data_IF_854832701715
#
_entry.id   IF_854832701715
#
_cell.length_a   1.000
_cell.length_b   1.000
_cell.length_c   1.000
_cell.angle_alpha   90.00
_cell.angle_beta   90.00
_cell.angle_gamma   90.00
#
_symmetry.space_group_name_H-M   'P 1'
#
loop_
_entity.id
_entity.type
_entity.pdbx_description
1 polymer ?
#
# COMPACT_ATOMS: atom_id res chain seq x y z
N UNK A 1 -16.19 -13.41 -3.97
CA UNK A 1 -15.76 -12.40 -5.00
C UNK A 1 -16.10 -10.70 -4.11
N UNK A 2 -15.36 -10.07 -3.10
CA UNK A 2 -16.24 -9.07 -2.84
C UNK A 2 -15.77 -7.93 -3.42
N UNK A 3 -16.18 -7.17 -4.05
CA UNK A 3 -16.35 -6.02 -4.86
C UNK A 3 -16.84 -5.47 -3.87
N UNK A 4 -16.46 -4.59 -2.96
CA UNK A 4 -17.38 -3.49 -2.50
C UNK A 4 -16.64 -3.15 -1.05
N UNK A 5 -16.11 -2.03 -1.31
CA UNK A 5 -14.95 -1.18 -0.82
C UNK A 5 -15.21 -0.18 0.43
N UNK A 6 -14.49 0.12 1.32
CA UNK A 6 -15.33 1.49 1.93
C UNK A 6 -16.48 1.70 2.83
N UNK A 7 -17.44 1.72 1.72
CA UNK A 7 -18.58 1.84 1.72
C UNK A 7 -19.48 0.87 2.55
N UNK A 8 -19.08 -0.80 2.83
CA UNK A 8 -20.07 -1.56 3.51
C UNK A 8 -18.65 -1.49 5.01
N UNK A 9 -17.75 -0.93 4.82
CA UNK A 9 -17.03 -0.80 6.00
C UNK A 9 -18.02 -0.11 7.28
N UNK A 10 -18.52 1.07 6.89
CA UNK A 10 -19.01 2.33 7.49
C UNK A 10 -20.44 1.41 8.06
N UNK A 11 -21.05 0.42 7.03
CA UNK A 11 -21.60 0.11 7.54
C UNK A 11 -22.24 -1.51 8.22
N UNK A 12 -20.38 -2.08 8.06
CA UNK A 12 -20.49 -2.77 9.27
C UNK A 12 -19.81 -2.42 10.46
N UNK A 13 -19.38 -0.90 10.46
CA UNK A 13 -19.35 -0.54 11.94
C UNK A 13 -20.89 -0.22 12.21
N UNK A 14 -22.11 0.52 11.73
CA UNK A 14 -23.22 0.00 12.34
C UNK A 14 -23.92 -0.81 12.95
N UNK A 15 -23.05 -2.21 12.52
CA UNK A 15 -23.99 -3.25 13.22
C UNK A 15 -22.61 -4.16 13.79
N UNK A 16 -21.90 -3.54 13.85
CA UNK A 16 -20.47 -4.29 15.07
C UNK A 16 -21.91 -4.70 16.16
N UNK A 17 -21.59 -5.67 16.94
CA UNK A 17 -21.75 -6.72 18.03
C UNK A 17 -21.27 -5.75 19.31
N UNK A 18 -22.35 -5.42 20.10
CA UNK A 18 -21.46 -4.31 21.62
C UNK A 18 -19.78 -5.02 21.66
N UNK A 19 -19.24 -4.83 22.62
CA UNK A 19 -17.55 -5.30 22.62
C UNK A 19 -16.76 -5.93 21.76
N UNK A 20 -17.12 -5.64 20.31
CA UNK A 20 -16.42 -6.15 19.11
C UNK A 20 -16.03 -4.66 18.35
N UNK A 21 -16.32 -3.55 18.88
CA UNK A 21 -15.92 -2.33 17.96
C UNK A 21 -14.25 -2.49 18.38
N UNK A 22 -13.55 -2.29 19.57
CA UNK A 22 -11.99 -2.37 19.85
C UNK A 22 -11.55 -3.46 19.12
N UNK A 23 -11.82 -4.27 18.60
CA UNK A 23 -11.08 -5.49 17.33
C UNK A 23 -11.14 -5.32 16.34
N UNK A 24 -12.41 -4.96 16.05
CA UNK A 24 -12.10 -4.72 14.55
C UNK A 24 -11.82 -3.14 14.34
N UNK A 25 -11.68 -2.29 15.09
CA UNK A 25 -10.57 -1.16 15.28
C UNK A 25 -9.24 -1.31 14.65
N UNK A 26 -8.77 -2.17 15.70
CA UNK A 26 -7.36 -2.66 15.83
C UNK A 26 -7.04 -3.64 14.08
N UNK A 27 -7.98 -4.23 13.84
CA UNK A 27 -7.89 -5.15 12.54
C UNK A 27 -7.81 -4.09 11.22
N UNK A 28 -8.73 -2.86 11.59
CA UNK A 28 -8.47 -2.11 10.13
C UNK A 28 -7.01 -1.07 10.02
N UNK A 29 -7.15 -0.59 11.30
CA UNK A 29 -5.47 0.30 11.52
C UNK A 29 -4.17 -0.89 10.92
N UNK A 30 -4.64 -2.21 11.36
CA UNK A 30 -3.37 -3.04 11.11
C UNK A 30 -3.42 -3.37 9.27
N UNK A 31 -4.96 -3.50 8.79
CA UNK A 31 -4.40 -3.75 7.35
C UNK A 31 -4.26 -2.48 6.73
N UNK A 32 -4.96 -1.21 7.12
CA UNK A 32 -4.47 0.15 6.17
C UNK A 32 -2.77 0.39 6.33
N UNK A 33 -2.16 0.27 8.03
CA UNK A 33 -0.81 0.70 7.65
C UNK A 33 0.25 -0.58 7.28
N UNK A 34 -0.67 -2.10 7.68
CA UNK A 34 0.13 -2.96 6.41
C UNK A 34 0.23 -3.03 5.17
N UNK A 35 -0.51 -2.65 4.23
CA UNK A 35 -0.58 -2.61 2.69
C UNK A 35 0.17 -1.30 2.96
N UNK A 36 -0.04 0.12 3.33
CA UNK A 36 0.91 1.40 2.48
C UNK A 36 2.50 1.17 3.62
N UNK A 37 2.60 0.06 4.19
CA UNK A 37 3.81 -0.20 4.88
C UNK A 37 5.12 -1.14 3.80
N UNK A 38 3.95 -2.03 3.15
CA UNK A 38 4.46 -3.17 2.12
C UNK A 38 5.24 -2.26 1.11
N UNK A 39 4.72 -1.51 0.57
CA UNK A 39 5.23 -1.00 -0.69
C UNK A 39 6.04 0.34 -0.53
N UNK A 40 5.87 0.83 0.56
CA UNK A 40 6.54 2.23 1.05
C UNK A 40 8.30 1.83 0.91
N UNK A 41 9.14 1.22 1.03
CA UNK A 41 10.41 0.48 1.11
C UNK A 41 10.92 0.55 -0.22
N UNK A 42 9.54 -0.07 -1.37
CA UNK A 42 9.79 0.26 -3.01
C UNK A 42 10.02 1.46 -3.28
N UNK A 43 9.13 1.95 -3.04
CA UNK A 43 8.81 3.66 -3.04
C UNK A 43 10.00 4.32 -3.01
N UNK A 44 10.75 4.15 -1.98
CA UNK A 44 12.19 4.51 -1.66
C UNK A 44 13.33 4.35 -2.59
N UNK A 45 12.91 3.09 -2.56
CA UNK A 45 14.64 2.41 -3.22
C UNK A 45 14.19 2.57 -4.88
N UNK A 46 13.13 2.26 -5.36
CA UNK A 46 13.08 2.25 -6.66
C UNK A 46 13.73 3.53 -7.46
N UNK A 47 13.68 4.60 -7.25
CA UNK A 47 14.00 5.89 -7.88
C UNK A 47 15.61 5.71 -7.27
N UNK A 48 15.93 6.04 -5.87
CA UNK A 48 17.33 5.78 -5.47
C UNK A 48 18.41 4.65 -6.27
N UNK A 49 18.16 3.09 -6.58
CA UNK A 49 18.76 2.61 -7.54
C UNK A 49 18.55 2.55 -9.22
N UNK A 50 17.24 3.11 -9.41
CA UNK A 50 17.40 3.43 -10.63
C UNK A 50 17.14 4.58 -11.57
N UNK A 51 17.80 5.14 -12.45
CA UNK A 51 17.95 6.12 -13.22
C UNK A 51 15.98 6.71 -14.20
N UNK A 52 16.24 5.59 -14.93
CA UNK A 52 14.75 5.51 -15.47
C UNK A 52 13.41 5.73 -14.50
N UNK A 53 14.04 5.53 -13.14
CA UNK A 53 12.55 5.15 -12.25
C UNK A 53 12.52 6.60 -11.25
N UNK A 54 13.58 7.53 -11.31
CA UNK A 54 13.42 8.72 -10.64
C UNK A 54 12.28 9.97 -10.96
N UNK A 55 11.40 9.52 -11.93
CA UNK A 55 10.10 10.37 -11.62
C UNK A 55 9.18 9.61 -10.99
N UNK A 56 8.32 10.66 -10.94
CA UNK A 56 7.34 10.50 -9.43
C UNK A 56 5.90 9.57 -10.39
N UNK A 57 5.57 9.15 -11.61
CA UNK A 57 5.22 8.97 -12.81
C UNK A 57 5.30 7.41 -12.88
N UNK A 58 7.03 7.50 -12.95
CA UNK A 58 7.22 5.97 -13.43
C UNK A 58 7.47 5.26 -11.98
N UNK A 59 7.63 5.66 -10.76
CA UNK A 59 8.08 4.89 -9.54
C UNK A 59 6.36 4.59 -9.30
N UNK A 60 5.53 5.43 -9.70
CA UNK A 60 3.94 5.09 -8.90
C UNK A 60 3.57 4.01 -9.75
N UNK A 61 3.61 4.06 -11.32
CA UNK A 61 2.83 3.16 -11.86
C UNK A 61 3.82 1.79 -12.06
N UNK A 62 4.84 1.68 -11.77
CA UNK A 62 5.73 0.20 -11.20
C UNK A 62 5.22 0.14 -9.78
N UNK A 63 5.17 0.76 -8.92
CA UNK A 63 4.43 0.24 -7.43
C UNK A 63 2.49 -0.04 -8.04
N UNK A 64 2.24 0.47 -8.17
CA UNK A 64 0.68 0.14 -8.88
C UNK A 64 0.33 -1.48 -9.48
N UNK A 65 1.79 -1.74 -10.51
CA UNK A 65 1.91 -2.84 -11.11
C UNK A 65 2.32 -4.14 -10.18
N UNK A 66 3.17 -3.78 -9.32
CA UNK A 66 3.66 -4.78 -8.36
C UNK A 66 2.54 -4.70 -7.38
N UNK A 67 1.75 -4.11 -7.07
CA UNK A 67 0.69 -3.84 -5.99
C UNK A 67 -0.50 -5.35 -6.82
N UNK A 68 -0.79 -4.53 -7.94
CA UNK A 68 -1.47 -6.06 -9.04
C UNK A 68 -0.52 -7.33 -9.16
N UNK A 69 0.40 -7.60 -9.20
CA UNK A 69 0.87 -8.20 -9.14
C UNK A 69 0.55 -8.72 -7.96
N UNK A 70 0.72 -8.68 -6.51
CA UNK A 70 0.61 -8.71 -5.82
C UNK A 70 -0.78 -9.50 -5.21
N UNK A 71 -1.56 -8.58 -5.38
CA UNK A 71 -3.09 -9.22 -5.53
C UNK A 71 -3.21 -10.64 -6.03
N UNK A 72 -2.91 -10.45 -7.64
CA UNK A 72 -3.59 -12.12 -8.26
C UNK A 72 -2.14 -12.76 -7.69
N UNK A 73 -1.45 -12.94 -7.05
CA UNK A 73 -0.71 -13.93 -6.50
C UNK A 73 -1.45 -14.24 -5.47
N UNK A 74 -2.06 -13.09 -4.38
CA UNK A 74 -3.03 -13.48 -3.64
C UNK A 74 -4.34 -14.69 -3.37
N UNK A 75 -4.66 -13.66 -4.68
CA UNK A 75 -5.95 -14.59 -5.51
C UNK A 75 -5.86 -15.96 -6.06
N UNK A 76 -4.60 -16.02 -6.37
CA UNK A 76 -4.01 -17.61 -6.95
C UNK A 76 -3.80 -18.29 -5.80
N UNK A 77 -3.21 -18.03 -4.96
CA UNK A 77 -2.72 -18.42 -3.62
C UNK A 77 -4.42 -19.32 -2.63
N UNK A 78 -5.47 -18.73 -3.31
CA UNK A 78 -6.73 -19.06 -2.79
C UNK A 78 -6.89 -20.24 -3.14
N UNK A 79 -6.44 -20.73 -4.74
CA UNK A 79 -6.35 -22.50 -4.64
C UNK A 79 -5.78 -23.49 -3.90
N UNK A 80 -4.69 -22.75 -3.21
CA UNK A 80 -3.83 -23.33 -2.06
C UNK A 80 -4.61 -23.72 -0.93
N UNK A 81 -5.52 -23.38 -1.00
CA UNK A 81 -6.57 -23.23 0.80
C UNK A 81 -5.94 -21.96 1.32
N UNK A 82 -5.55 -20.67 0.66
CA UNK A 82 -6.07 -19.27 1.33
C UNK A 82 -7.14 -18.72 1.28
N UNK A 83 -7.76 -18.74 2.20
CA UNK A 83 -9.47 -18.08 1.86
C UNK A 83 -8.71 -16.46 1.49
N UNK A 84 -8.06 -15.76 0.96
CA UNK A 84 -7.76 -14.51 1.18
C UNK A 84 -8.64 -13.73 -0.29
N UNK A 85 -9.33 -13.12 -0.11
CA UNK A 85 -10.32 -11.64 -1.11
C UNK A 85 -9.49 -11.26 -1.69
N UNK A 86 -9.43 -11.19 -3.57
CA UNK A 86 -9.30 -9.65 -4.01
C UNK A 86 -9.55 -8.68 -3.63
N UNK A 87 -8.90 -8.06 -2.98
CA UNK A 87 -9.00 -6.77 -2.61
C UNK A 87 -8.55 -5.52 -3.15
N UNK A 88 -9.18 -4.86 -3.95
CA UNK A 88 -9.01 -3.66 -4.65
C UNK A 88 -8.36 -2.23 -3.71
N UNK A 89 -8.51 -2.22 -2.58
CA UNK A 89 -8.63 -1.27 -1.25
C UNK A 89 -7.10 -1.77 -0.91
N UNK A 90 -6.79 -2.86 -0.86
CA UNK A 90 -4.71 -3.61 -0.47
C UNK A 90 -4.12 -2.93 -2.19
N UNK A 91 -4.59 -2.91 -3.25
CA UNK A 91 -3.96 -2.56 -4.51
C UNK A 91 -3.61 -0.64 -4.58
N UNK A 92 -5.01 -0.44 -3.87
CA UNK A 92 -4.93 1.80 -3.74
C UNK A 92 -3.65 2.57 -2.09
N UNK A 93 -4.05 1.17 -1.51
CA UNK A 93 -2.87 1.20 -0.04
C UNK A 93 -1.71 1.29 0.15
N UNK A 94 -0.96 0.16 -1.09
CA UNK A 94 -0.08 -0.21 -1.41
C UNK A 94 0.63 0.40 -2.46
N UNK A 95 -0.54 0.91 -3.27
CA UNK A 95 0.52 2.02 -4.62
C UNK A 95 0.72 3.67 -3.93
N UNK A 96 -0.29 4.03 -2.41
CA UNK A 96 -0.06 4.93 -1.93
C UNK A 96 1.20 5.10 -0.55
N UNK A 97 1.91 3.53 -0.66
CA UNK A 97 3.10 3.45 -0.02
C UNK A 97 3.79 3.93 -1.15
N UNK A 98 3.73 3.23 -1.93
CA UNK A 98 4.98 3.51 -3.15
C UNK A 98 4.85 5.52 -3.31
N UNK A 99 3.85 5.88 -3.14
CA UNK A 99 3.70 7.15 -3.47
C UNK A 99 4.67 7.81 -2.05
N UNK A 100 4.45 7.63 -1.42
CA UNK A 100 4.86 8.38 0.24
C UNK A 100 6.20 7.82 0.28
N UNK A 101 6.90 6.63 -0.34
CA UNK A 101 7.95 6.54 -0.26
C UNK A 101 8.87 6.98 -1.40
N UNK A 102 8.33 7.23 -2.16
CA UNK A 102 9.26 8.32 -3.48
C UNK A 102 8.90 10.08 -2.97
N UNK A 103 8.41 10.22 -2.43
CA UNK A 103 7.96 11.60 -1.57
C UNK A 103 9.37 11.38 -0.41
N UNK A 104 9.35 10.51 0.23
CA UNK A 104 10.52 10.31 1.09
C UNK A 104 11.75 10.52 0.41
N UNK A 105 11.80 9.74 -0.63
CA UNK A 105 13.05 9.48 -1.30
C UNK A 105 13.45 11.02 -1.64
N UNK A 106 12.75 12.02 -2.38
CA UNK A 106 13.18 13.32 -2.57
C UNK A 106 13.52 14.14 -1.96
N UNK A 107 12.68 14.07 -0.89
CA UNK A 107 13.39 14.92 0.26
C UNK A 107 14.48 14.58 0.99
N UNK A 108 15.16 13.04 0.92
CA UNK A 108 16.33 12.61 1.41
C UNK A 108 17.26 13.09 0.41
N UNK A 109 17.00 12.80 -1.14
CA UNK A 109 17.76 13.65 -2.44
C UNK A 109 18.15 14.71 -2.08
N UNK A 110 17.25 16.03 -2.22
CA UNK A 110 16.90 17.35 -1.91
C UNK A 110 18.07 17.93 -0.72
N UNK A 111 17.71 16.62 0.64
CA UNK A 111 18.60 17.13 1.54
C UNK A 111 20.18 16.63 1.36
N UNK A 112 20.41 16.04 0.57
CA UNK A 112 21.86 15.44 0.27
C UNK A 112 22.68 16.41 -0.48
N UNK A 113 21.97 16.81 -1.57
CA UNK A 113 22.67 17.96 -2.73
C UNK A 113 22.84 19.07 -1.72
N UNK A 114 21.73 19.58 -0.62
CA UNK A 114 22.15 21.11 -0.29
C UNK A 114 23.39 20.78 0.52
N UNK A 115 23.80 19.73 0.90
CA UNK A 115 24.78 19.19 1.79
C UNK A 115 26.20 19.62 1.56
N UNK A 116 25.89 19.26 0.22
CA UNK A 116 27.26 19.30 -0.47
C UNK A 116 27.65 20.37 -0.68
N UNK A 117 26.90 21.07 -1.32
CA UNK A 117 26.97 23.19 -1.59
C UNK A 117 27.63 24.08 -0.23
N UNK A 118 27.91 23.48 1.03
CA UNK A 118 28.46 24.22 1.83
C UNK A 118 29.82 23.39 2.12
#
# INVERSE_FOLDING_TARGET
MNIVPVFNTIKDIYEVPIGMESYMVRFWIKNILGNILLLLPLGIFLPMCFKRLRSFKSTVITCALVSLSIEVVQYISMYFGNFRSCDIDDIILNTLGGMIGFIIYKVINKKVDLRIEF
#
